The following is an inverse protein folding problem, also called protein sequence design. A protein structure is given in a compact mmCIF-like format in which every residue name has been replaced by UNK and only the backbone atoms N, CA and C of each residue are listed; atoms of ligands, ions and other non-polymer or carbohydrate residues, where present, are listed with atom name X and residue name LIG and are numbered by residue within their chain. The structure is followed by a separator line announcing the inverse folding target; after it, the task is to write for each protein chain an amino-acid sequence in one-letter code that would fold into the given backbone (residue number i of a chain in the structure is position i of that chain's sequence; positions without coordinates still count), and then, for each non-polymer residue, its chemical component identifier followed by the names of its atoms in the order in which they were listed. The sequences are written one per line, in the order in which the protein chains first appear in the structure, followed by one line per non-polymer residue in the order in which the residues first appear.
data_IF_697709542127
#
_entry.id   IF_697709542127
#
_cell.length_a   1.000
_cell.length_b   1.000
_cell.length_c   1.000
_cell.angle_alpha   90.00
_cell.angle_beta   90.00
_cell.angle_gamma   90.00
#
_symmetry.space_group_name_H-M   'P 1'
#
loop_
_entity.id
_entity.type
_entity.pdbx_description
1 polymer ?
#
# COMPACT_ATOMS: atom_id res chain seq x y z
N UNK A 1 3.69 7.92 4.79
CA UNK A 1 3.97 8.66 3.84
C UNK A 1 4.83 8.26 2.70
N UNK A 2 4.08 7.30 2.39
CA UNK A 2 4.87 6.46 1.06
C UNK A 2 5.54 5.18 1.22
N UNK A 3 5.33 3.88 0.24
CA UNK A 3 6.16 2.71 0.43
C UNK A 3 6.49 1.92 -0.95
N UNK A 4 7.63 2.17 -0.68
CA UNK A 4 8.11 1.22 -2.18
C UNK A 4 8.05 -0.41 -2.08
N UNK A 5 7.66 -0.96 -2.89
CA UNK A 5 7.12 -2.33 -2.61
C UNK A 5 7.90 -3.18 -3.53
N UNK A 6 8.57 -2.88 -4.13
CA UNK A 6 9.48 -3.97 -5.24
C UNK A 6 10.64 -3.58 -5.46
N UNK A 7 11.78 -2.59 -4.60
CA UNK A 7 12.55 -2.18 -4.93
C UNK A 7 13.81 -4.16 -4.78
N UNK A 8 13.43 -4.60 -4.28
CA UNK A 8 13.52 -5.60 -4.51
C UNK A 8 13.09 -7.35 -4.80
N UNK A 9 13.01 -7.33 -6.36
CA UNK A 9 12.41 -8.34 -6.86
C UNK A 9 12.24 -10.12 -6.26
N UNK A 10 11.97 -10.17 -5.29
CA UNK A 10 11.66 -11.08 -4.06
C UNK A 10 10.27 -10.95 -3.23
N UNK A 11 9.58 -11.90 -3.58
CA UNK A 11 8.07 -12.29 -3.07
C UNK A 11 7.83 -12.06 -1.70
N UNK A 12 8.73 -12.70 -1.10
CA UNK A 12 8.85 -11.97 0.52
C UNK A 12 9.13 -11.20 0.95
N UNK A 13 10.21 -10.36 0.49
CA UNK A 13 10.32 -8.81 0.70
C UNK A 13 9.44 -7.78 0.22
N UNK A 14 8.65 -8.02 -0.98
CA UNK A 14 7.34 -7.65 -1.04
C UNK A 14 6.75 -7.62 -0.65
N UNK A 15 6.33 -8.77 -0.12
CA UNK A 15 4.90 -9.18 1.19
C UNK A 15 5.16 -8.38 2.28
N UNK A 16 6.61 -8.31 2.92
CA UNK A 16 6.79 -7.79 4.36
C UNK A 16 6.58 -6.33 3.82
N UNK A 17 6.61 -5.25 2.67
CA UNK A 17 7.05 -4.25 2.68
C UNK A 17 5.01 -3.76 2.60
N UNK A 18 4.53 -4.62 1.90
CA UNK A 18 3.53 -4.90 1.32
C UNK A 18 2.39 -4.38 3.03
N UNK A 19 2.67 -5.40 3.86
CA UNK A 19 2.30 -6.03 5.29
C UNK A 19 3.01 -4.25 6.18
N UNK A 20 4.31 -3.66 5.98
CA UNK A 20 4.09 -2.37 6.09
C UNK A 20 3.75 -1.29 5.92
N UNK A 21 3.13 -1.23 5.05
CA UNK A 21 2.23 -0.25 4.34
C UNK A 21 0.87 -0.56 5.14
N UNK A 22 0.28 -1.63 4.98
CA UNK A 22 -1.11 -1.62 5.62
C UNK A 22 -0.63 -1.13 7.45
N UNK A 23 0.66 -1.73 8.43
CA UNK A 23 0.79 -1.05 9.96
C UNK A 23 0.76 0.57 9.32
N UNK A 24 1.38 1.38 8.14
CA UNK A 24 1.23 2.59 8.47
C UNK A 24 0.17 3.35 8.43
N UNK A 25 -0.74 2.67 7.20
CA UNK A 25 -2.31 2.83 7.03
C UNK A 25 -2.61 3.40 8.15
N UNK A 26 -2.61 1.75 9.18
CA UNK A 26 -3.55 1.84 10.75
C UNK A 26 -3.04 3.34 11.96
N UNK A 27 -1.13 3.10 11.78
CA UNK A 27 -0.71 4.19 12.48
C UNK A 27 -0.98 5.57 11.79
N UNK A 28 -1.69 6.18 10.55
CA UNK A 28 -1.52 7.38 10.16
C UNK A 28 -2.57 7.76 9.86
N UNK A 29 -3.50 7.19 9.13
CA UNK A 29 -5.14 6.64 8.64
C UNK A 29 -4.90 6.97 7.49
N UNK A 30 -3.76 6.85 6.79
CA UNK A 30 -3.69 6.25 5.04
C UNK A 30 -2.30 6.30 4.90
N UNK A 31 -1.79 5.13 3.92
CA UNK A 31 -0.90 5.07 3.46
C UNK A 31 -0.64 4.94 1.84
N UNK A 32 0.16 5.34 1.14
CA UNK A 32 0.34 5.10 -0.22
C UNK A 32 1.52 3.56 -0.83
N UNK A 33 1.13 2.73 -1.42
CA UNK A 33 2.34 2.05 -1.99
C UNK A 33 2.52 2.32 -3.25
N UNK A 34 3.79 2.19 -3.43
CA UNK A 34 4.18 2.28 -4.79
C UNK A 34 4.98 0.81 -4.95
N UNK A 35 4.26 0.28 -6.36
CA UNK A 35 4.77 -0.81 -7.01
C UNK A 35 5.10 -0.82 -8.40
N UNK A 36 5.60 -1.75 -9.27
CA UNK A 36 6.01 -1.54 -11.02
C UNK A 36 4.99 -3.04 -10.92
N UNK A 37 4.52 -3.23 -12.28
CA UNK A 37 3.89 -4.92 -13.07
C UNK A 37 4.75 -5.76 -12.60
N UNK A 38 5.64 -6.04 -11.93
CA UNK A 38 6.66 -7.29 -12.10
C UNK A 38 5.37 -8.38 -11.61
N UNK A 39 5.88 -9.81 -12.04
CA UNK A 39 5.43 -11.19 -11.60
C UNK A 39 5.47 -11.25 -10.46
N UNK A 40 6.55 -10.93 -9.65
CA UNK A 40 6.61 -11.20 -8.22
C UNK A 40 5.65 -10.26 -6.95
N UNK A 41 5.50 -8.81 -8.01
CA UNK A 41 4.94 -7.84 -6.94
C UNK A 41 3.65 -8.53 -7.13
N UNK A 42 2.81 -8.67 -8.35
CA UNK A 42 1.39 -9.31 -8.87
C UNK A 42 1.47 -10.69 -8.01
N UNK A 43 2.34 -11.30 -7.65
CA UNK A 43 2.35 -12.99 -6.40
C UNK A 43 2.12 -12.23 -5.13
N UNK A 44 3.36 -11.32 -4.54
CA UNK A 44 2.80 -10.92 -3.12
C UNK A 44 1.77 -10.53 -2.57
N UNK A 45 1.29 -9.12 -3.52
CA UNK A 45 -0.06 -9.01 -3.62
C UNK A 45 -1.34 -9.66 -3.43
N UNK A 46 -1.29 -10.73 -4.09
CA UNK A 46 -2.29 -11.83 -3.79
C UNK A 46 -1.95 -12.79 -2.91
N UNK A 47 -1.26 -12.82 -2.25
CA UNK A 47 -0.90 -13.49 -0.72
C UNK A 47 -0.98 -12.71 0.29
N UNK A 48 -0.95 -11.16 0.31
CA UNK A 48 -0.99 -10.35 1.24
C UNK A 48 -2.11 -9.70 1.35
N UNK A 49 -3.23 -9.24 0.66
CA UNK A 49 -4.06 -8.46 0.48
C UNK A 49 -5.29 -8.63 0.75
N UNK A 50 -5.66 -10.36 0.97
CA UNK A 50 -6.62 -10.79 1.24
C UNK A 50 -6.47 -10.22 3.14
N UNK A 51 -5.58 -10.46 3.87
CA UNK A 51 -5.52 -10.12 5.18
C UNK A 51 -5.69 -8.73 5.62
N UNK A 52 -6.22 -7.63 4.65
CA UNK A 52 -6.34 -6.39 4.81
C UNK A 52 -7.63 -5.72 5.72
N UNK A 53 -8.94 -6.73 5.10
CA UNK A 53 -9.99 -6.81 5.49
C UNK A 53 -10.21 -6.63 6.52
N UNK A 54 -9.31 -7.72 7.41
CA UNK A 54 -9.50 -8.40 8.95
C UNK A 54 -8.36 -7.51 9.59
N UNK A 55 -7.60 -6.70 9.40
CA UNK A 55 -6.37 -5.90 10.06
C UNK A 55 -7.41 -4.35 9.99
N UNK A 56 -8.90 -4.20 9.07
CA UNK A 56 -9.55 -3.26 9.15
C UNK A 56 -8.70 -1.96 8.27
N UNK A 57 -8.38 -2.91 6.77
CA UNK A 57 -7.75 -1.56 5.96
C UNK A 57 -8.20 -2.00 4.63
N UNK A 58 -8.44 -0.50 4.70
CA UNK A 58 -9.17 -0.73 3.00
C UNK A 58 -8.60 0.06 1.90
N UNK A 59 -8.40 -0.78 0.61
CA UNK A 59 -7.68 -0.17 -0.62
C UNK A 59 -8.79 0.88 -1.36
N UNK A 60 -8.40 1.63 -1.45
CA UNK A 60 -9.01 2.92 -2.00
C UNK A 60 -7.93 3.53 -3.51
N UNK A 61 -8.53 3.67 -4.77
CA UNK A 61 -7.95 4.79 -5.66
C UNK A 61 -7.37 5.99 -4.71
N UNK A 62 -6.28 6.83 -4.84
CA UNK A 62 -5.28 7.72 -5.15
C UNK A 62 -5.81 8.79 -5.39
N UNK A 63 -7.34 9.12 -5.69
CA UNK A 63 -8.42 10.23 -5.96
C UNK A 63 -9.13 10.62 -4.59
N UNK A 64 -8.96 9.26 -3.85
CA UNK A 64 -9.85 8.97 -2.87
C UNK A 64 -9.06 9.94 -1.25
N UNK A 65 -7.10 9.91 -1.55
CA UNK A 65 -6.63 10.55 -0.89
C UNK A 65 -6.24 11.69 -0.97
N UNK A 66 -7.00 12.64 -1.99
CA UNK A 66 -6.97 13.97 -2.05
C UNK A 66 -7.67 14.55 -1.58
N UNK A 67 -6.97 15.35 -0.31
CA UNK A 67 -8.37 16.45 -0.17
C UNK A 67 -8.62 17.57 -1.03
N UNK A 68 -9.44 18.05 -0.82
CA UNK A 68 -9.85 19.44 -1.97
C UNK A 68 -9.77 20.30 -0.95
N UNK A 69 -8.29 20.29 -0.32
CA UNK A 69 -8.02 21.48 0.17
C UNK A 69 -7.89 22.71 -0.52
N UNK A 70 -8.71 23.68 -0.76
CA UNK A 70 -8.92 24.75 -1.29
C UNK A 70 -7.20 25.36 -1.52
N UNK A 71 -6.71 25.47 -2.41
CA UNK A 71 -5.27 26.69 -1.91
C UNK A 71 -5.92 27.96 -1.61
N UNK A 72 -5.22 28.19 -0.32
CA UNK A 72 -5.36 29.70 0.32
C UNK A 72 -4.65 30.55 -0.77
N UNK A 73 -5.40 31.13 -1.45
CA UNK A 73 -4.36 32.46 -2.55
C UNK A 73 -3.92 33.34 -1.42
#
# INVERSE_FOLDING_TARGET
RSVFLDNDRDVDKIALNVMKLARKALDHGSAIGIGHPYRETVEALKKTLPQFASMGVTIVPITALLSTAERPE
#
